data_IF_698331253492
#
_entry.id   IF_698331253492
#
_cell.length_a   1.000
_cell.length_b   1.000
_cell.length_c   1.000
_cell.angle_alpha   90.00
_cell.angle_beta   90.00
_cell.angle_gamma   90.00
#
_symmetry.space_group_name_H-M   'P 1'
#
loop_
_entity.id
_entity.type
_entity.pdbx_description
1 polymer ?
2 branched ?
3 non-polymer ?
4 non-polymer ?
5 non-polymer ?
6 non-polymer ?
7 water ?
#
# COMPACT_ATOMS: atom_id res chain seq x y z
N UNK A 1 -9.97 -5.66 -33.98
CA UNK A 1 -10.26 -6.93 -33.27
C UNK A 1 -10.32 -6.68 -31.77
N UNK A 2 -10.94 -7.60 -31.04
CA UNK A 2 -11.05 -7.48 -29.59
C UNK A 2 -9.80 -8.05 -28.94
N UNK A 3 -9.14 -7.25 -28.10
CA UNK A 3 -7.96 -7.73 -27.40
C UNK A 3 -8.02 -7.28 -25.95
N UNK A 4 -7.24 -7.96 -25.11
CA UNK A 4 -7.18 -7.63 -23.70
C UNK A 4 -5.86 -6.96 -23.40
N UNK A 5 -5.89 -5.71 -22.94
CA UNK A 5 -4.66 -5.03 -22.58
C UNK A 5 -4.89 -4.27 -21.30
N UNK A 6 -3.80 -4.02 -20.59
CA UNK A 6 -3.89 -3.33 -19.33
C UNK A 6 -3.05 -2.08 -19.27
N UNK A 7 -3.51 -1.12 -18.48
CA UNK A 7 -2.75 0.08 -18.23
C UNK A 7 -2.39 -0.22 -16.80
N UNK A 8 -1.12 -0.06 -16.46
CA UNK A 8 -0.70 -0.30 -15.08
C UNK A 8 0.04 0.91 -14.55
N UNK A 9 -0.24 1.26 -13.30
CA UNK A 9 0.44 2.36 -12.64
C UNK A 9 0.97 1.70 -11.39
N UNK A 10 2.11 2.16 -10.89
CA UNK A 10 2.66 1.55 -9.69
C UNK A 10 3.41 2.58 -8.88
N UNK A 11 3.69 2.25 -7.63
CA UNK A 11 4.40 3.19 -6.80
C UNK A 11 4.83 2.59 -5.48
N UNK A 12 5.52 3.39 -4.69
CA UNK A 12 6.00 2.97 -3.38
C UNK A 12 5.76 4.09 -2.38
N UNK A 13 5.67 3.74 -1.11
CA UNK A 13 5.47 4.74 -0.07
C UNK A 13 6.33 4.30 1.11
N UNK A 14 7.39 5.07 1.36
CA UNK A 14 8.32 4.76 2.43
C UNK A 14 8.02 5.46 3.75
N UNK A 15 7.99 4.66 4.82
CA UNK A 15 7.75 5.16 6.17
C UNK A 15 8.99 4.86 7.01
N UNK A 16 9.86 5.86 7.17
CA UNK A 16 11.07 5.71 7.98
C UNK A 16 10.71 6.30 9.33
N UNK A 17 10.50 5.43 10.31
CA UNK A 17 10.08 5.88 11.64
C UNK A 17 11.17 5.86 12.71
N UNK A 18 12.00 4.82 12.71
CA UNK A 18 13.10 4.71 13.66
C UNK A 18 13.79 6.07 13.77
N UNK A 19 14.14 6.51 14.99
CA UNK A 19 13.97 5.87 16.29
C UNK A 19 12.61 5.89 17.00
N UNK A 20 11.52 6.06 16.26
CA UNK A 20 10.19 6.00 16.86
C UNK A 20 9.48 4.88 16.13
N UNK A 21 8.44 4.30 16.75
CA UNK A 21 7.75 3.23 16.03
C UNK A 21 6.84 3.87 15.03
N UNK A 22 6.53 3.14 13.96
CA UNK A 22 5.62 3.68 12.97
C UNK A 22 4.22 3.67 13.58
N UNK A 23 3.36 4.54 13.09
CA UNK A 23 1.99 4.59 13.57
C UNK A 23 1.36 3.24 13.33
N UNK A 24 0.43 2.86 14.20
CA UNK A 24 -0.26 1.58 14.10
C UNK A 24 -0.98 1.44 12.75
N UNK A 25 -1.49 2.54 12.22
CA UNK A 25 -2.15 2.48 10.92
C UNK A 25 -1.84 3.73 10.13
N UNK A 26 -1.93 3.62 8.81
CA UNK A 26 -1.69 4.75 7.93
C UNK A 26 -2.60 4.62 6.72
N UNK A 27 -3.04 5.75 6.21
CA UNK A 27 -3.90 5.80 5.05
C UNK A 27 -3.41 6.99 4.24
N UNK A 28 -3.08 6.73 2.98
CA UNK A 28 -2.56 7.77 2.10
C UNK A 28 -3.34 7.85 0.80
N UNK A 29 -3.79 9.06 0.44
CA UNK A 29 -4.54 9.16 -0.82
C UNK A 29 -3.60 9.08 -2.01
N UNK A 30 -3.94 8.21 -2.96
CA UNK A 30 -3.15 8.03 -4.17
C UNK A 30 -4.04 8.45 -5.33
N UNK A 31 -3.50 9.27 -6.23
CA UNK A 31 -4.26 9.73 -7.38
C UNK A 31 -3.70 9.22 -8.69
N UNK A 32 -4.59 8.86 -9.61
CA UNK A 32 -4.18 8.38 -10.92
C UNK A 32 -4.38 9.54 -11.88
N UNK A 33 -3.36 9.86 -12.67
CA UNK A 33 -3.51 10.94 -13.64
C UNK A 33 -2.91 10.56 -14.97
N UNK A 34 -3.74 10.51 -16.02
CA UNK A 34 -5.18 10.79 -15.97
C UNK A 34 -5.94 9.60 -15.38
N UNK A 35 -7.22 9.79 -15.01
CA UNK A 35 -7.99 8.67 -14.45
C UNK A 35 -8.08 7.48 -15.39
N UNK A 36 -8.25 6.29 -14.83
CA UNK A 36 -8.37 5.08 -15.63
C UNK A 36 -9.69 5.10 -16.40
N UNK A 37 -9.76 4.34 -17.48
CA UNK A 37 -10.97 4.26 -18.27
C UNK A 37 -11.89 3.27 -17.54
N UNK A 38 -11.35 2.19 -16.98
CA UNK A 38 -12.22 1.33 -16.15
C UNK A 38 -11.52 1.28 -14.81
N UNK A 39 -12.30 1.01 -13.78
CA UNK A 39 -11.79 0.91 -12.43
C UNK A 39 -10.77 -0.22 -12.43
N UNK A 40 -9.55 0.06 -11.97
CA UNK A 40 -8.51 -0.98 -11.95
C UNK A 40 -8.54 -1.84 -10.70
N UNK A 41 -7.77 -2.92 -10.73
CA UNK A 41 -7.63 -3.79 -9.58
C UNK A 41 -6.33 -3.26 -9.02
N UNK A 42 -6.16 -3.33 -7.71
CA UNK A 42 -4.91 -2.85 -7.11
C UNK A 42 -4.45 -3.85 -6.06
N UNK A 43 -3.15 -4.14 -6.03
CA UNK A 43 -2.63 -5.03 -5.00
C UNK A 43 -1.49 -4.29 -4.32
N UNK A 44 -1.30 -4.60 -3.04
CA UNK A 44 -0.28 -3.94 -2.23
C UNK A 44 0.57 -4.95 -1.46
N UNK A 45 1.87 -4.67 -1.33
CA UNK A 45 2.75 -5.54 -0.56
C UNK A 45 3.81 -4.69 0.12
N UNK A 46 4.86 -5.33 0.61
CA UNK A 46 5.93 -4.64 1.31
C UNK A 46 7.25 -4.79 0.58
N UNK A 47 7.95 -3.67 0.38
CA UNK A 47 9.24 -3.70 -0.29
C UNK A 47 10.37 -3.65 0.73
N UNK A 48 10.05 -3.15 1.92
CA UNK A 48 11.01 -3.04 3.01
C UNK A 48 10.21 -3.18 4.30
N UNK A 49 10.78 -3.85 5.29
CA UNK A 49 10.09 -4.05 6.56
C UNK A 49 11.11 -4.18 7.69
N UNK A 50 10.80 -3.56 8.82
CA UNK A 50 11.65 -3.56 10.01
C UNK A 50 10.68 -3.80 11.17
N UNK A 51 10.67 -5.04 11.66
CA UNK A 51 9.76 -5.46 12.73
C UNK A 51 10.49 -6.00 13.96
N UNK A 52 10.08 -5.55 15.14
CA UNK A 52 10.72 -5.99 16.37
C UNK A 52 10.41 -7.44 16.71
N UNK A 53 11.43 -8.19 17.09
CA UNK A 53 11.24 -9.58 17.43
C UNK A 53 10.68 -9.78 18.84
N UNK A 54 10.46 -8.69 19.57
CA UNK A 54 9.93 -8.83 20.93
C UNK A 54 8.50 -9.36 20.94
N UNK A 55 7.81 -9.24 19.81
CA UNK A 55 6.44 -9.72 19.69
C UNK A 55 6.24 -10.31 18.30
N UNK A 56 5.09 -10.94 18.07
CA UNK A 56 4.80 -11.54 16.77
C UNK A 56 4.82 -10.46 15.69
N UNK A 57 5.03 -10.89 14.45
CA UNK A 57 5.02 -9.96 13.33
C UNK A 57 3.61 -9.98 12.77
N UNK A 58 2.98 -8.80 12.76
CA UNK A 58 1.62 -8.66 12.24
C UNK A 58 1.60 -7.41 11.38
N UNK A 59 1.54 -7.59 10.06
CA UNK A 59 1.46 -6.44 9.16
C UNK A 59 0.35 -6.68 8.15
N UNK A 60 -0.32 -5.60 7.78
CA UNK A 60 -1.44 -5.64 6.86
C UNK A 60 -1.38 -4.46 5.90
N UNK A 61 -1.82 -4.67 4.67
CA UNK A 61 -1.84 -3.61 3.66
C UNK A 61 -3.00 -3.90 2.73
N UNK A 62 -3.57 -2.84 2.17
CA UNK A 62 -4.70 -3.00 1.26
C UNK A 62 -4.91 -1.73 0.45
N UNK A 63 -5.68 -1.86 -0.63
CA UNK A 63 -6.02 -0.73 -1.47
C UNK A 63 -7.50 -0.57 -1.22
N UNK A 64 -7.88 0.54 -0.59
CA UNK A 64 -9.27 0.79 -0.26
C UNK A 64 -9.90 1.91 -1.09
N UNK A 65 -11.22 1.89 -1.19
CA UNK A 65 -11.95 2.91 -1.94
C UNK A 65 -11.36 3.15 -3.33
N UNK A 66 -11.11 2.07 -4.05
CA UNK A 66 -10.53 2.17 -5.39
C UNK A 66 -11.50 2.70 -6.44
N UNK A 67 -11.08 3.74 -7.17
CA UNK A 67 -11.89 4.31 -8.24
C UNK A 67 -10.97 4.58 -9.42
N UNK A 68 -11.54 5.07 -10.52
CA UNK A 68 -10.74 5.37 -11.69
C UNK A 68 -9.82 6.54 -11.39
N UNK A 69 -10.17 7.32 -10.37
CA UNK A 69 -9.37 8.48 -10.00
C UNK A 69 -8.24 8.23 -9.02
N UNK A 70 -8.31 7.12 -8.29
CA UNK A 70 -7.27 6.80 -7.33
C UNK A 70 -7.76 5.84 -6.27
N UNK A 71 -7.03 5.75 -5.16
CA UNK A 71 -7.43 4.87 -4.07
C UNK A 71 -6.74 5.29 -2.79
N UNK A 72 -7.11 4.64 -1.69
CA UNK A 72 -6.50 4.94 -0.40
C UNK A 72 -5.55 3.79 -0.09
N UNK A 73 -4.26 4.11 -0.02
CA UNK A 73 -3.22 3.13 0.28
C UNK A 73 -3.23 2.93 1.79
N UNK A 74 -3.62 1.74 2.21
CA UNK A 74 -3.75 1.42 3.63
C UNK A 74 -2.73 0.45 4.21
N UNK A 75 -2.33 0.72 5.45
CA UNK A 75 -1.41 -0.13 6.19
C UNK A 75 -1.81 -0.14 7.64
N UNK A 76 -1.57 -1.26 8.30
CA UNK A 76 -1.77 -1.34 9.74
C UNK A 76 -1.14 -2.58 10.31
N UNK A 77 -0.74 -2.47 11.56
CA UNK A 77 -0.21 -3.60 12.29
C UNK A 77 -1.30 -3.75 13.31
N UNK A 78 -1.16 -4.70 14.23
CA UNK A 78 -2.16 -4.84 15.28
C UNK A 78 -1.56 -5.53 16.50
N UNK A 79 -2.35 -5.59 17.57
CA UNK A 79 -1.94 -6.14 18.86
C UNK A 79 -0.59 -5.58 19.30
N UNK A 80 0.28 -6.44 19.82
CA UNK A 80 1.59 -6.04 20.35
C UNK A 80 2.74 -5.79 19.37
N UNK A 81 2.48 -5.93 18.08
CA UNK A 81 3.51 -5.75 17.07
C UNK A 81 4.11 -4.35 17.04
N UNK A 82 5.43 -4.29 16.89
CA UNK A 82 6.13 -3.03 16.82
C UNK A 82 6.86 -2.98 15.49
N UNK A 83 6.51 -1.99 14.68
CA UNK A 83 7.13 -1.81 13.37
C UNK A 83 7.93 -0.51 13.40
N UNK A 84 9.21 -0.62 13.04
CA UNK A 84 10.13 0.52 13.06
C UNK A 84 10.32 1.25 11.72
N UNK A 85 10.09 0.54 10.62
CA UNK A 85 10.23 1.10 9.28
C UNK A 85 9.50 0.18 8.31
N UNK A 86 8.98 0.72 7.22
CA UNK A 86 8.36 -0.10 6.18
C UNK A 86 8.18 0.69 4.91
N UNK A 87 8.12 -0.02 3.80
CA UNK A 87 7.90 0.60 2.51
C UNK A 87 6.84 -0.21 1.82
N UNK A 88 5.75 0.44 1.45
CA UNK A 88 4.67 -0.25 0.76
C UNK A 88 4.93 -0.15 -0.73
N UNK A 89 4.54 -1.18 -1.47
CA UNK A 89 4.66 -1.14 -2.92
C UNK A 89 3.25 -1.47 -3.38
N UNK A 90 2.86 -0.88 -4.50
CA UNK A 90 1.52 -1.13 -5.01
C UNK A 90 1.49 -1.06 -6.51
N UNK A 91 0.54 -1.77 -7.11
CA UNK A 91 0.38 -1.74 -8.55
C UNK A 91 -1.10 -1.85 -8.87
N UNK A 92 -1.54 -0.97 -9.77
CA UNK A 92 -2.93 -0.91 -10.19
C UNK A 92 -3.01 -1.13 -11.69
N UNK A 93 -3.80 -2.11 -12.11
CA UNK A 93 -3.95 -2.35 -13.54
C UNK A 93 -5.42 -2.61 -13.84
N UNK A 94 -5.86 -2.22 -15.03
CA UNK A 94 -7.24 -2.47 -15.41
C UNK A 94 -7.22 -3.54 -16.49
X LIG B 1 -6.30 -5.06 6.67
X LIG B 1 -7.18 -5.62 7.81
X LIG B 1 -8.62 -5.78 7.31
X LIG B 1 -9.14 -4.46 6.72
X LIG B 1 -8.16 -3.91 5.68
X LIG B 1 -8.54 -2.52 5.20
X LIG B 1 -5.99 -6.98 9.41
X LIG B 1 -5.50 -8.36 9.82
X LIG B 1 -6.67 -6.90 8.27
X LIG B 1 -9.45 -6.19 8.38
X LIG B 1 -10.42 -4.68 6.09
X LIG B 1 -6.83 -3.81 6.24
X LIG B 1 -8.69 -1.63 6.30
X LIG B 1 -5.74 -6.00 10.11
X LIG B 2 -11.54 -4.40 6.85
X LIG B 2 -12.68 -3.97 5.92
X LIG B 2 -13.95 -3.74 6.74
X LIG B 2 -14.27 -5.00 7.56
X LIG B 2 -13.05 -5.39 8.42
X LIG B 2 -13.32 -6.68 9.17
X LIG B 2 -12.12 -2.73 3.92
X LIG B 2 -11.83 -1.38 3.30
X LIG B 2 -12.32 -2.75 5.23
X LIG B 2 -15.04 -3.44 5.88
X LIG B 2 -15.37 -4.73 8.41
X LIG B 2 -11.90 -5.59 7.58
X LIG B 2 -12.12 -7.42 9.38
X LIG B 2 -12.14 -3.73 3.21
X LIG C 1 -2.13 -12.47 18.34
X LIG C 1 -3.22 -11.83 19.04
X LIG C 1 -3.94 -12.80 19.72
X LIG C 1 -4.16 -11.10 18.07
X LIG C 1 -5.32 -10.63 18.80
X LIG C 1 -4.62 -12.06 16.96
X LIG C 1 -5.36 -11.34 15.99
X LIG C 1 -3.42 -12.73 16.30
X LIG C 1 -2.64 -11.75 15.63
X LIG C 1 -2.59 -13.44 17.37
X LIG C 1 -1.36 -14.17 16.82
X LIG C 1 -0.33 -13.27 16.42
X LIG C 1 -5.71 -9.36 18.74
X LIG C 1 -5.15 -8.51 18.05
X LIG C 1 -6.91 -8.97 19.59
X LIG D 1 -0.22 -17.71 22.97
X LIG D 1 -0.21 -16.55 21.98
X LIG D 1 1.10 -15.97 22.13
X LIG D 1 -0.41 -17.03 20.57
X LIG D 1 -1.24 -15.48 22.44
X LIG D 1 -1.46 -14.29 21.49
X LIG D 1 -2.64 -13.69 21.93
X LIG D 1 -0.31 -13.28 21.45
X LIG E 1 -9.02 -16.02 20.95
X LIG E 1 -8.79 -15.54 22.36
X LIG E 1 -7.64 -14.68 22.35
X LIG E 1 -9.99 -14.80 22.83
X LIG E 1 -8.57 -16.76 23.28
X LIG E 1 -7.27 -16.97 24.06
X LIG E 1 -7.07 -15.91 24.98
X LIG E 1 -7.31 -18.27 24.84
X LIG F 1 2.99 -11.26 20.54
X LIG G 1 -6.77 4.41 -19.00
X LIG H 1 -7.56 -9.49 6.62
X LIG I 1 20.57 3.88 14.94
X LIG J 1 4.11 6.00 10.15
#
# INVERSE_FOLDING_TARGET
RLIHVSRCEMGTSTHRCWPRPCDTSSDEPISFWPPFENTPNVIVSFGMLDVDNSNNLRVNSSADDVTVGGFTLHYNSWYTTTVWNYKLIWIACD
NAG C1 C2 C3 C4 C5 C6 C7 C8 N2 O3 O4 O5 O6 O7
NAG C1 C2 C3 C4 C5 C6 C7 C8 N2 O3 O4 O5 O6 O7
A2G O5 C1 O1 C2 N2 C3 O3 C4 O4 C5 C6 O6 C7 O7 C8
MPD C1 C2 O2 CM C3 C4 O4 C5
MPD C1 C2 O2 CM C3 C4 O4 C5
CL CL
CL CL
CL CL
CL CL
NA NA
#
